data_IF_372556417721
#
_entry.id   IF_372556417721
#
_cell.length_a   1.000
_cell.length_b   1.000
_cell.length_c   1.000
_cell.angle_alpha   90.00
_cell.angle_beta   90.00
_cell.angle_gamma   90.00
#
_symmetry.space_group_name_H-M   'P 1'
#
loop_
_entity.id
_entity.type
_entity.pdbx_description
1 polymer ?
#
# COMPACT_ATOMS: atom_id res chain seq x y z
N UNK A 1 -16.12 9.74 -0.49
CA UNK A 1 -16.61 10.92 -0.22
C UNK A 1 -15.97 11.35 1.31
N UNK A 2 -15.08 12.03 1.42
CA UNK A 2 -14.79 12.78 2.43
C UNK A 2 -14.92 14.43 2.20
N UNK A 3 -14.87 14.54 3.74
CA UNK A 3 -15.09 16.10 4.13
C UNK A 3 -14.19 16.44 5.28
N UNK A 4 -13.23 17.39 4.67
CA UNK A 4 -11.80 17.74 5.34
C UNK A 4 -12.59 18.72 6.43
N UNK A 5 -11.68 18.88 7.45
CA UNK A 5 -12.04 20.04 8.60
C UNK A 5 -12.01 21.31 8.21
N UNK A 6 -12.29 22.12 7.10
CA UNK A 6 -12.25 23.03 6.13
C UNK A 6 -13.53 22.67 5.44
N UNK A 7 -14.42 21.90 5.60
CA UNK A 7 -15.54 21.29 4.93
C UNK A 7 -15.38 21.02 3.29
N UNK A 8 -13.99 20.95 2.92
CA UNK A 8 -14.17 20.63 1.77
C UNK A 8 -14.41 18.95 1.39
N UNK A 9 -15.02 18.89 0.30
CA UNK A 9 -15.67 17.58 -0.22
C UNK A 9 -15.05 17.20 -1.29
N UNK A 10 -13.57 15.69 -0.68
CA UNK A 10 -13.08 15.40 -1.99
C UNK A 10 -14.06 13.95 -2.08
N UNK A 11 -13.90 13.72 -3.54
CA UNK A 11 -14.14 12.29 -4.13
C UNK A 11 -13.20 11.27 -4.82
N UNK A 12 -12.69 10.30 -4.06
CA UNK A 12 -11.54 9.55 -4.27
C UNK A 12 -11.22 8.23 -4.64
N UNK A 13 -11.08 7.14 -4.57
CA UNK A 13 -10.52 5.93 -4.30
C UNK A 13 -8.96 5.49 -4.33
N UNK A 14 -8.24 6.94 -4.47
CA UNK A 14 -6.75 7.00 -3.99
C UNK A 14 -6.75 6.61 -2.29
N UNK A 15 -6.13 5.85 -2.21
CA UNK A 15 -5.62 5.41 -0.57
C UNK A 15 -5.07 6.75 -0.19
N UNK A 16 -3.74 7.11 -0.89
CA UNK A 16 -3.14 7.76 -0.29
C UNK A 16 -3.40 9.06 0.00
N UNK A 17 -4.00 9.50 -1.05
CA UNK A 17 -4.88 10.70 -1.31
C UNK A 17 -6.04 11.35 0.23
N UNK A 18 -6.37 10.05 0.21
CA UNK A 18 -7.10 10.06 1.82
C UNK A 18 -6.67 10.16 3.00
N UNK A 19 -5.67 9.09 2.59
CA UNK A 19 -4.69 8.93 4.04
C UNK A 19 -3.91 10.84 4.36
N UNK A 20 -3.27 11.37 3.52
CA UNK A 20 -3.02 12.27 3.56
C UNK A 20 -3.95 14.00 4.14
N UNK A 21 -5.48 13.33 3.99
CA UNK A 21 -6.54 14.14 4.32
C UNK A 21 -7.11 13.87 5.87
N UNK A 22 -6.61 12.88 5.98
CA UNK A 22 -6.45 12.45 7.75
C UNK A 22 -5.69 13.14 8.17
N UNK A 23 -6.30 13.72 9.52
CA UNK A 23 -5.32 14.54 10.56
C UNK A 23 -5.04 13.24 11.71
N UNK A 24 -3.75 12.42 11.66
CA UNK A 24 -3.71 11.28 12.24
C UNK A 24 -2.51 11.81 13.56
N UNK A 25 -2.43 11.79 14.48
CA UNK A 25 -1.48 12.29 16.03
C UNK A 25 -1.04 10.94 15.66
N UNK A 26 -1.47 9.84 16.04
CA UNK A 26 -0.76 8.57 16.60
C UNK A 26 0.72 8.25 15.44
N UNK A 27 1.90 8.19 16.28
CA UNK A 27 2.95 7.73 15.58
C UNK A 27 2.68 6.29 14.60
N UNK A 28 2.44 5.43 15.18
CA UNK A 28 2.58 4.47 14.31
C UNK A 28 1.30 4.87 13.18
N UNK A 29 0.65 5.24 13.32
CA UNK A 29 -0.91 5.55 12.26
C UNK A 29 0.59 6.21 11.26
N UNK A 30 0.96 7.61 11.50
CA UNK A 30 1.96 8.03 10.47
C UNK A 30 2.73 7.01 9.94
N UNK A 31 3.65 6.05 10.55
CA UNK A 31 4.29 4.75 9.78
C UNK A 31 3.44 4.54 8.81
N UNK A 32 2.05 4.14 8.82
CA UNK A 32 1.34 3.47 7.51
C UNK A 32 0.93 4.76 6.47
N UNK A 33 0.68 5.80 6.99
CA UNK A 33 0.97 6.95 5.96
C UNK A 33 1.87 6.97 5.39
N UNK A 34 3.13 7.02 6.49
CA UNK A 34 4.71 7.21 5.10
C UNK A 34 5.09 6.17 4.01
N UNK A 35 4.52 4.15 4.76
CA UNK A 35 4.38 3.80 3.68
C UNK A 35 3.36 3.64 2.57
N UNK A 36 2.48 4.24 2.71
CA UNK A 36 1.68 4.22 1.54
C UNK A 36 1.87 5.58 0.20
N UNK A 37 2.69 6.61 0.91
CA UNK A 37 3.49 7.28 0.33
C UNK A 37 4.63 7.51 -0.63
N UNK A 38 5.00 6.34 -0.06
CA UNK A 38 6.29 5.94 -0.65
C UNK A 38 5.92 4.99 -1.73
N UNK A 39 5.16 4.18 -1.88
CA UNK A 39 4.15 3.25 -2.74
C UNK A 39 3.64 4.35 -3.63
N UNK A 40 2.87 5.69 -3.30
CA UNK A 40 2.31 6.18 -4.22
C UNK A 40 3.60 6.92 -5.35
N UNK A 41 4.95 7.15 -4.35
CA UNK A 41 6.16 7.95 -5.30
C UNK A 41 6.94 7.44 -5.91
N UNK A 42 6.95 6.00 -5.82
CA UNK A 42 7.35 4.82 -6.32
C UNK A 42 7.03 4.36 -7.67
N UNK A 43 5.46 4.19 -7.70
CA UNK A 43 4.61 3.47 -8.94
C UNK A 43 3.26 4.36 -8.87
N UNK A 44 2.97 4.93 -8.21
CA UNK A 44 1.22 5.82 -8.81
C UNK A 44 -0.02 4.48 -8.20
N UNK A 45 0.06 3.42 -7.80
CA UNK A 45 -0.95 2.65 -7.78
C UNK A 45 -0.26 1.42 -6.74
N UNK A 46 -1.75 0.28 -5.86
CA UNK A 46 -1.36 -0.10 -5.38
C UNK A 46 -1.19 0.46 -3.45
N UNK A 47 -1.29 1.67 -3.41
CA UNK A 47 -1.67 2.45 -1.82
C UNK A 47 -2.25 1.91 -1.14
N UNK A 48 -3.45 1.90 -1.49
CA UNK A 48 -4.22 0.95 -0.29
C UNK A 48 -4.01 -0.31 -0.08
N UNK A 49 -3.77 -1.12 -1.10
CA UNK A 49 -3.20 -2.85 -0.26
C UNK A 49 -1.84 -2.58 -0.01
N UNK A 50 -0.91 -1.90 0.03
CA UNK A 50 -0.04 -1.31 1.00
C UNK A 50 -0.08 -0.83 2.31
N UNK A 51 -1.32 -0.32 2.52
CA UNK A 51 -1.97 0.16 3.87
C UNK A 51 -2.61 -0.55 4.30
N UNK A 52 -3.20 -1.71 3.98
CA UNK A 52 -4.04 -2.68 4.33
C UNK A 52 -3.55 -3.93 4.81
N UNK A 53 -2.25 -3.61 4.00
CA UNK A 53 -1.12 -4.80 4.30
C UNK A 53 0.01 -4.22 5.49
N UNK A 54 0.33 -3.21 5.83
CA UNK A 54 1.17 -2.62 6.65
C UNK A 54 0.31 -2.83 8.03
N UNK A 55 -1.03 -2.40 7.71
CA UNK A 55 -1.76 -1.97 8.90
C UNK A 55 -2.45 -3.65 9.68
N UNK A 56 -2.34 -4.52 8.73
CA UNK A 56 -1.90 -6.07 9.14
C UNK A 56 -1.13 -6.92 10.17
N UNK A 57 -0.22 -6.56 9.34
CA UNK A 57 1.36 -6.61 9.66
C UNK A 57 1.55 -5.82 11.48
N UNK A 58 1.27 -4.74 11.44
CA UNK A 58 1.02 -3.86 12.53
C UNK A 58 0.47 -4.82 13.49
N UNK A 59 -1.03 -5.20 13.54
CA UNK A 59 -1.64 -5.65 14.25
C UNK A 59 -1.01 -7.22 14.61
N UNK A 60 -0.64 -8.08 13.94
CA UNK A 60 -0.47 -8.91 14.24
C UNK A 60 1.31 -8.64 14.85
N UNK A 61 1.81 -7.76 14.95
CA UNK A 61 3.15 -7.57 15.56
C UNK A 61 2.47 -7.58 17.10
N UNK A 62 1.30 -6.48 17.16
CA UNK A 62 0.38 -5.85 18.48
C UNK A 62 0.43 -7.31 18.83
N UNK A 63 -0.59 -8.26 18.42
CA UNK A 63 -1.04 -9.99 19.18
C UNK A 63 0.60 -10.66 19.81
N UNK A 64 1.88 -10.96 18.74
CA UNK A 64 2.78 -11.36 19.32
C UNK A 64 3.48 -10.47 20.75
N UNK A 65 3.35 -9.18 20.64
CA UNK A 65 4.10 -8.80 21.59
C UNK A 65 2.87 -8.49 22.67
N UNK A 66 1.74 -9.37 22.85
CA UNK A 66 0.97 -9.40 23.76
C UNK A 66 1.03 -10.97 24.55
N UNK A 67 1.47 -12.06 23.79
CA UNK A 67 2.04 -13.28 24.37
C UNK A 67 3.76 -12.87 24.68
N UNK A 68 4.17 -12.11 24.69
CA UNK A 68 5.70 -11.82 25.31
C UNK A 68 6.95 -12.12 24.67
N UNK A 69 6.37 -12.41 23.24
CA UNK A 69 7.64 -12.25 22.31
C UNK A 69 8.15 -10.77 21.84
N UNK A 70 9.48 -10.69 21.99
CA UNK A 70 10.41 -9.94 22.07
C UNK A 70 10.44 -9.13 20.73
N UNK A 71 9.82 -7.58 20.50
CA UNK A 71 10.16 -7.23 19.50
C UNK A 71 11.07 -6.96 18.38
N UNK A 72 12.68 -7.17 19.12
CA UNK A 72 13.57 -7.93 18.15
C UNK A 72 13.43 -9.37 17.31
N UNK A 73 12.83 -10.17 17.57
CA UNK A 73 12.22 -11.30 16.88
C UNK A 73 11.32 -11.02 15.97
N UNK A 74 10.37 -10.18 16.62
CA UNK A 74 9.72 -9.97 15.30
C UNK A 74 9.94 -9.01 14.01
N UNK A 75 10.90 -8.11 14.22
CA UNK A 75 11.20 -7.47 14.03
C UNK A 75 12.57 -8.30 12.56
N UNK A 76 13.10 -9.37 13.43
CA UNK A 76 13.73 -10.19 12.09
C UNK A 76 12.98 -11.44 11.31
N UNK A 77 11.77 -11.83 12.50
CA UNK A 77 11.21 -12.72 11.25
C UNK A 77 10.37 -11.95 9.93
N UNK A 78 9.90 -10.19 9.98
CA UNK A 78 9.79 -9.84 9.27
C UNK A 78 10.64 -9.78 8.00
N UNK A 79 11.95 -9.53 8.42
CA UNK A 79 13.07 -9.32 7.66
C UNK A 79 13.02 -10.39 7.07
N UNK A 80 13.36 -11.81 7.34
CA UNK A 80 13.09 -12.89 6.68
C UNK A 80 11.98 -13.25 5.95
N UNK A 81 10.88 -12.88 6.56
CA UNK A 81 9.61 -13.07 5.45
C UNK A 81 9.72 -12.26 4.24
N UNK A 82 10.32 -10.98 4.64
CA UNK A 82 10.20 -10.05 3.26
C UNK A 82 11.35 -10.74 2.35
N UNK A 83 12.37 -11.21 2.96
CA UNK A 83 13.11 -11.57 1.50
C UNK A 83 12.74 -12.67 1.05
N UNK A 84 12.01 -13.86 1.29
CA UNK A 84 11.47 -14.61 0.97
C UNK A 84 10.12 -14.63 -0.27
N UNK A 85 9.10 -13.31 0.58
CA UNK A 85 8.42 -12.53 -0.43
C UNK A 85 9.02 -12.36 -1.77
N UNK A 86 10.10 -11.36 -1.83
CA UNK A 86 10.86 -10.71 -2.96
C UNK A 86 11.34 -11.61 -4.00
N UNK A 87 11.79 -12.88 -3.66
CA UNK A 87 12.40 -13.98 -4.33
C UNK A 87 11.43 -14.03 -4.99
N UNK A 88 10.24 -14.55 -4.28
CA UNK A 88 8.91 -15.23 -4.85
C UNK A 88 8.26 -14.57 -5.89
N UNK A 89 8.21 -12.90 -5.38
CA UNK A 89 7.42 -11.91 -6.40
C UNK A 89 8.17 -12.00 -7.77
N UNK A 90 9.82 -12.17 -7.48
CA UNK A 90 10.55 -12.00 -8.82
C UNK A 90 10.30 -13.14 -9.48
N UNK A 91 10.25 -14.20 -8.88
CA UNK A 91 9.59 -15.71 -10.26
C UNK A 91 8.53 -15.70 -10.42
N UNK A 92 7.41 -14.82 -10.04
CA UNK A 92 5.98 -14.80 -10.21
C UNK A 92 5.57 -14.09 -11.54
N UNK A 93 6.80 -12.74 -11.39
CA UNK A 93 6.95 -11.54 -12.63
C UNK A 93 7.19 -12.04 -13.96
N UNK A 94 6.00 -11.20 -14.99
CA UNK A 94 6.52 -11.78 -16.18
C UNK A 94 7.20 -9.80 -16.80
N UNK A 95 8.81 -10.73 -17.09
CA UNK A 95 9.14 -9.65 -17.79
C UNK A 95 8.52 -8.89 -19.39
N UNK A 96 8.34 -8.06 -19.39
CA UNK A 96 7.81 -7.24 -20.45
C UNK A 96 8.71 -6.34 -20.88
N UNK A 97 8.61 -6.21 -22.45
CA UNK A 97 9.19 -5.22 -23.46
C UNK A 97 8.53 -4.28 -23.57
N UNK A 98 9.00 -2.82 -23.50
CA UNK A 98 8.27 -2.05 -23.70
C UNK A 98 7.44 -1.72 -25.10
N UNK A 99 8.07 -2.50 -25.87
CA UNK A 99 7.53 -2.91 -27.86
C UNK A 99 6.26 -3.86 -27.54
N UNK A 100 5.91 -3.78 -26.27
CA UNK A 100 4.94 -4.90 -26.72
C UNK A 100 3.28 -4.19 -26.28
N UNK A 101 2.73 -3.85 -27.29
CA UNK A 101 1.97 -2.57 -26.96
C UNK A 101 0.49 -3.33 -26.14
N UNK A 102 0.04 -4.76 -26.86
CA UNK A 102 -0.61 -5.62 -25.77
C UNK A 102 -1.00 -5.27 -24.57
N UNK A 103 0.35 -5.84 -24.08
CA UNK A 103 0.92 -6.21 -22.86
C UNK A 103 0.66 -4.46 -21.81
N UNK A 104 1.18 -3.71 -22.64
CA UNK A 104 1.31 -2.58 -21.94
C UNK A 104 -0.56 -1.81 -22.10
N UNK A 105 -0.99 -1.85 -22.76
CA UNK A 105 -2.49 -1.52 -23.14
C UNK A 105 -3.44 -2.20 -21.44
N UNK A 106 -2.90 -4.08 -21.52
CA UNK A 106 -3.72 -4.55 -20.73
C UNK A 106 -3.23 -4.20 -19.27
N UNK A 107 -1.80 -3.88 -18.72
CA UNK A 107 -1.06 -3.04 -17.48
C UNK A 107 -2.01 -1.47 -17.41
N UNK A 108 -2.18 -1.00 -18.67
CA UNK A 108 -2.75 0.27 -18.01
C UNK A 108 -4.66 0.23 -18.22
N UNK A 109 -5.10 -1.04 -18.39
CA UNK A 109 -6.54 -1.18 -17.76
C UNK A 109 -6.86 -1.79 -16.72
N UNK A 110 -5.43 -2.66 -16.13
CA UNK A 110 -5.59 -2.90 -14.84
C UNK A 110 -5.64 -2.09 -14.13
N UNK A 111 -4.95 -1.05 -14.01
CA UNK A 111 -4.16 0.00 -12.88
C UNK A 111 -5.53 1.32 -13.03
N UNK A 112 -6.52 1.00 -14.49
CA UNK A 112 -7.34 2.19 -14.36
C UNK A 112 -8.67 1.53 -13.89
N UNK A 113 -9.04 0.35 -13.77
CA UNK A 113 -10.14 -0.35 -13.35
C UNK A 113 -10.26 -0.12 -11.68
N UNK A 114 -9.38 0.37 -11.36
CA UNK A 114 -9.02 0.90 -9.63
C UNK A 114 -10.00 1.98 -10.05
N UNK A 115 -9.48 3.05 -11.07
CA UNK A 115 -10.22 4.63 -10.97
C UNK A 115 -11.29 5.18 -11.41
N UNK A 116 -11.53 6.26 -10.95
CA UNK A 116 -12.81 6.60 -11.47
C UNK A 116 -12.97 7.20 -12.93
N UNK A 117 -12.00 6.56 -13.57
CA UNK A 117 -12.09 7.42 -15.04
C UNK A 117 -12.26 6.46 -15.92
N UNK A 118 -13.10 5.76 -16.01
CA UNK A 118 -13.77 4.94 -16.61
C UNK A 118 -15.35 4.77 -16.38
N UNK A 119 -15.84 6.11 -16.12
CA UNK A 119 -17.37 5.87 -15.91
C UNK A 119 -17.35 7.22 -17.23
N UNK A 120 -16.77 7.56 -18.09
CA UNK A 120 -17.29 8.21 -19.55
C UNK A 120 -17.22 7.27 -20.81
#
# INVERSE_FOLDING_TARGET
MFVDVLGETTITKDGATFLRKIDVEHPAAKVIIEASNAVDNAVGDGTTSAVVLTGSLVKRADELLVLGIAPILISEGYAQALGISLDFLERLSRKTSSSNRQILTDIAKTCLNSKLVLIN
#
